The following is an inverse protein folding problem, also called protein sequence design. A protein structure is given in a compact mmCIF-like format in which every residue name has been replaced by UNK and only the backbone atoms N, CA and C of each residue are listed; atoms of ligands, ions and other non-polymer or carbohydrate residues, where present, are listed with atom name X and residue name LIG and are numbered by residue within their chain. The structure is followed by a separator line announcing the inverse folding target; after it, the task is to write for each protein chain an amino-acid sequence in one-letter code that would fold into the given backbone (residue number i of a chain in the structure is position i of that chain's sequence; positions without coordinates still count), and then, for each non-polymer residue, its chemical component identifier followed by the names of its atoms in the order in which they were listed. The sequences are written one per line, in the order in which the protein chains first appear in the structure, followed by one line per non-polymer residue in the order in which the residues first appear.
data_IF_536413527665
#
_entry.id   IF_536413527665
#
_cell.length_a   1.000
_cell.length_b   1.000
_cell.length_c   1.000
_cell.angle_alpha   90.00
_cell.angle_beta   90.00
_cell.angle_gamma   90.00
#
_symmetry.space_group_name_H-M   'P 1'
#
loop_
_entity.id
_entity.type
_entity.pdbx_description
1 polymer ?
#
# COMPACT_ATOMS: atom_id res chain seq x y z
N UNK A 1 -2.84 -1.79 -0.47
CA UNK A 1 -3.60 -3.06 0.26
C UNK A 1 -5.23 -2.64 -0.15
N UNK A 2 -6.07 -2.90 -0.74
CA UNK A 2 -7.66 -2.61 -0.70
C UNK A 2 -8.15 -3.10 0.23
N UNK A 3 -9.44 -3.08 1.38
CA UNK A 3 -9.98 -2.74 2.27
C UNK A 3 -10.88 -2.57 2.33
N UNK A 4 -12.45 -3.10 3.10
CA UNK A 4 -13.90 -2.63 2.77
C UNK A 4 -14.01 -2.53 4.80
N UNK A 5 -15.03 -1.87 4.77
CA UNK A 5 -15.39 -2.21 6.49
C UNK A 5 -14.27 -1.18 7.65
N UNK A 6 -14.20 -1.24 8.85
CA UNK A 6 -13.37 -0.53 9.67
C UNK A 6 -12.03 -0.75 9.09
N UNK A 7 -11.45 0.58 9.28
CA UNK A 7 -10.03 0.64 9.22
C UNK A 7 -9.06 0.21 10.47
N UNK A 8 -8.35 -1.02 10.11
CA UNK A 8 -7.24 -1.44 11.01
C UNK A 8 -6.18 -0.75 10.83
N UNK A 9 -5.70 -0.07 11.52
CA UNK A 9 -3.82 0.41 11.69
C UNK A 9 -2.71 -0.29 11.75
N UNK A 10 -2.83 -1.83 11.94
CA UNK A 10 -2.28 -2.53 11.83
C UNK A 10 -1.87 -3.87 10.82
N UNK A 11 -1.25 -4.02 10.53
CA UNK A 11 -0.97 -5.10 9.28
C UNK A 11 -1.35 -6.38 9.80
N UNK A 12 -0.96 -6.79 11.22
CA UNK A 12 -1.67 -7.81 11.65
C UNK A 12 -0.31 -8.99 11.50
N UNK A 13 -0.52 -9.86 12.11
CA UNK A 13 0.81 -11.23 12.15
C UNK A 13 0.46 -12.63 11.23
N UNK A 14 1.24 -13.33 11.40
CA UNK A 14 0.53 -14.76 10.97
C UNK A 14 -0.03 -15.98 12.16
N UNK A 15 0.38 -15.46 13.65
CA UNK A 15 -0.11 -15.92 14.40
C UNK A 15 -1.59 -15.27 14.67
N UNK A 16 -1.57 -14.46 14.69
CA UNK A 16 -2.88 -13.58 14.63
C UNK A 16 -3.45 -12.49 13.21
N UNK A 17 -4.07 -12.93 12.48
CA UNK A 17 -3.91 -12.11 10.65
C UNK A 17 -5.31 -11.67 10.94
N UNK A 18 -6.53 -11.73 11.82
CA UNK A 18 -7.50 -10.87 11.49
C UNK A 18 -7.46 -9.77 12.73
N UNK A 19 -6.07 -9.05 13.78
CA UNK A 19 -5.94 -8.38 14.29
C UNK A 19 -5.56 -6.81 13.50
N UNK A 20 -5.22 -7.48 11.88
CA UNK A 20 -4.54 -6.58 10.91
C UNK A 20 -5.57 -6.63 9.74
N UNK A 21 -4.92 -5.89 9.00
CA UNK A 21 -5.58 -5.63 7.55
C UNK A 21 -5.14 -6.60 6.24
N UNK A 22 -4.49 -7.60 7.01
CA UNK A 22 -4.45 -8.91 6.35
C UNK A 22 -5.85 -9.61 5.62
N UNK A 23 -5.53 -9.83 4.72
CA UNK A 23 -7.07 -11.18 4.30
C UNK A 23 -6.92 -12.20 4.34
N UNK A 24 -7.48 -13.50 4.14
CA UNK A 24 -7.47 -14.55 4.00
C UNK A 24 -7.87 -14.73 2.35
N UNK A 25 -7.69 -15.71 1.97
CA UNK A 25 -8.21 -16.21 0.55
C UNK A 25 -7.57 -17.58 0.47
N UNK A 26 -8.43 -17.73 -0.72
CA UNK A 26 -8.31 -19.76 -0.62
C UNK A 26 -7.28 -20.14 -2.25
N UNK A 27 -7.16 -20.90 -1.91
CA UNK A 27 -5.97 -21.25 -3.44
C UNK A 27 -7.13 -21.53 -4.62
N UNK A 28 -8.07 -22.13 -4.38
CA UNK A 28 -8.97 -21.60 -5.57
C UNK A 28 -9.42 -21.00 -6.42
N UNK A 29 -9.02 -19.42 -5.81
CA UNK A 29 -9.02 -18.07 -6.18
C UNK A 29 -7.83 -17.68 -6.32
N UNK A 30 -6.93 -18.05 -6.18
CA UNK A 30 -5.80 -17.48 -6.51
C UNK A 30 -5.25 -17.78 -7.65
N UNK A 31 -4.48 -17.10 -8.96
CA UNK A 31 -4.61 -17.96 -10.09
C UNK A 31 -2.79 -16.78 -10.61
N UNK A 32 -2.10 -17.54 -10.59
CA UNK A 32 -0.92 -17.17 -11.18
C UNK A 32 0.00 -17.38 -12.47
N UNK A 33 0.13 -16.21 -13.28
CA UNK A 33 1.14 -16.89 -15.02
C UNK A 33 1.72 -16.03 -14.71
N UNK A 34 2.78 -16.02 -15.75
CA UNK A 34 3.79 -14.59 -16.23
C UNK A 34 3.21 -14.06 -16.32
N UNK A 35 3.24 -12.38 -15.67
CA UNK A 35 3.02 -11.17 -16.22
C UNK A 35 1.49 -10.65 -15.33
N UNK A 36 0.73 -11.95 -14.54
CA UNK A 36 -0.51 -11.65 -14.18
C UNK A 36 -0.40 -12.60 -12.57
N UNK A 37 -1.15 -11.55 -12.15
CA UNK A 37 -1.76 -12.08 -10.69
C UNK A 37 -2.81 -12.12 -10.10
N UNK A 38 -3.66 -12.98 -9.98
CA UNK A 38 -4.99 -12.42 -9.28
C UNK A 38 -5.47 -13.54 -7.98
N UNK A 39 -6.27 -12.93 -7.17
CA UNK A 39 -6.48 -13.30 -5.88
C UNK A 39 -7.54 -12.50 -5.33
N UNK A 40 -8.52 -13.66 -4.67
CA UNK A 40 -9.93 -12.73 -4.33
C UNK A 40 -9.53 -12.67 -2.53
N UNK A 41 -9.80 -11.58 -1.85
CA UNK A 41 -9.76 -10.98 -0.57
C UNK A 41 -10.58 -11.06 0.02
N UNK A 42 -10.75 -12.44 1.02
CA UNK A 42 -12.16 -12.90 1.57
C UNK A 42 -12.69 -11.92 2.57
N UNK A 43 -11.88 -11.47 3.71
CA UNK A 43 -12.83 -10.92 4.16
C UNK A 43 -12.87 -9.34 3.90
N UNK A 44 -12.61 -8.97 3.04
CA UNK A 44 -13.24 -7.72 2.03
C UNK A 44 -13.76 -8.28 0.89
N UNK A 45 -14.21 -9.01 -0.03
CA UNK A 45 -15.04 -9.42 -0.54
C UNK A 45 -13.84 -8.17 -2.29
N UNK A 46 -13.00 -8.26 -1.85
CA UNK A 46 -11.98 -7.60 -3.09
C UNK A 46 -11.24 -8.22 -3.92
N UNK A 47 -11.57 -8.42 -5.12
CA UNK A 47 -10.89 -9.14 -5.98
C UNK A 47 -9.44 -8.39 -6.44
N UNK A 48 -8.15 -8.32 -6.72
CA UNK A 48 -7.15 -7.84 -6.30
C UNK A 48 -6.37 -8.61 -8.09
N UNK A 49 -6.07 -7.75 -8.68
CA UNK A 49 -5.50 -8.25 -9.95
C UNK A 49 -3.99 -7.63 -10.29
N UNK A 50 -2.80 -7.88 -10.46
CA UNK A 50 -2.04 -7.78 -10.77
C UNK A 50 -0.91 -7.64 -11.89
N UNK A 51 -0.63 -6.26 -12.27
CA UNK A 51 0.53 -7.17 -13.73
C UNK A 51 1.84 -6.01 -13.70
N UNK A 52 2.82 -5.94 -14.33
CA UNK A 52 3.50 -5.14 -14.83
C UNK A 52 4.42 -5.21 -15.82
N UNK A 53 5.04 -3.84 -15.95
CA UNK A 53 5.92 -3.30 -17.10
C UNK A 53 7.43 -3.42 -16.54
N UNK A 54 8.53 -3.01 -17.08
CA UNK A 54 9.91 -2.95 -16.38
C UNK A 54 9.85 -1.54 -15.62
N UNK A 55 8.94 -0.46 -15.45
CA UNK A 55 9.19 0.71 -14.73
C UNK A 55 7.94 0.69 -13.69
N UNK A 56 6.40 0.21 -14.38
CA UNK A 56 5.19 0.96 -13.57
C UNK A 56 4.64 -0.73 -13.04
N UNK A 57 4.29 -1.31 -12.25
CA UNK A 57 3.49 -2.03 -11.09
C UNK A 57 1.77 -1.08 -11.89
N UNK A 58 1.06 -2.17 -12.25
CA UNK A 58 -0.23 -1.68 -12.48
C UNK A 58 -1.38 -2.94 -11.86
N UNK A 59 -2.02 -1.91 -10.73
CA UNK A 59 -3.01 -2.89 -10.30
C UNK A 59 -4.44 -2.71 -9.98
N UNK A 60 -5.44 -3.52 -10.08
CA UNK A 60 -7.03 -3.00 -10.35
C UNK A 60 -7.48 -3.88 -9.01
N UNK A 61 -8.29 -3.40 -8.46
CA UNK A 61 -8.57 -4.02 -7.51
C UNK A 61 -10.54 -3.71 -7.88
N UNK A 62 -11.27 -4.83 -7.56
CA UNK A 62 -13.13 -4.87 -7.76
C UNK A 62 -13.19 -5.07 -6.62
N UNK A 63 -14.31 -4.19 -6.19
CA UNK A 63 -14.76 -3.75 -5.01
C UNK A 63 -16.54 -4.66 -5.04
N UNK A 64 -16.57 -4.72 -4.13
CA UNK A 64 -18.38 -4.60 -3.40
C UNK A 64 -18.68 -3.29 -3.67
N UNK A 65 -20.09 -3.24 -3.38
CA UNK A 65 -20.67 -2.20 -2.76
C UNK A 65 -20.61 -1.70 -1.54
N UNK A 66 -20.24 -0.43 -0.99
CA UNK A 66 -19.58 -0.32 0.08
C UNK A 66 -19.35 1.41 0.36
N UNK A 67 -19.50 2.43 1.23
CA UNK A 67 -19.30 3.14 1.63
C UNK A 67 -17.93 3.33 2.28
N UNK A 68 -17.50 2.60 2.54
CA UNK A 68 -16.45 2.34 3.38
C UNK A 68 -15.20 1.68 2.55
N UNK A 69 -15.16 2.11 1.47
CA UNK A 69 -13.99 1.58 0.51
C UNK A 69 -12.86 1.66 0.46
N UNK A 70 -11.29 1.28 0.81
CA UNK A 70 -10.17 2.10 1.05
C UNK A 70 -9.22 1.20 0.19
N UNK A 71 -7.89 1.98 -0.23
CA UNK A 71 -6.95 1.80 -0.33
C UNK A 71 -5.68 1.81 0.05
N UNK A 72 -4.73 0.97 1.31
CA UNK A 72 -3.91 1.42 2.11
C UNK A 72 -2.54 1.57 1.62
N UNK A 73 -2.06 2.38 1.51
CA UNK A 73 -0.28 2.83 1.40
C UNK A 73 0.35 2.08 2.40
N UNK A 74 0.58 1.32 2.67
CA UNK A 74 2.19 0.77 3.77
C UNK A 74 3.20 0.33 3.29
N UNK A 75 3.83 1.64 3.44
CA UNK A 75 5.69 2.38 3.62
C UNK A 75 6.19 2.24 4.13
N UNK A 76 5.19 2.42 5.21
CA UNK A 76 6.26 2.99 6.69
C UNK A 76 6.66 1.47 7.81
N UNK A 77 6.17 0.58 7.14
CA UNK A 77 6.08 -1.05 8.09
C UNK A 77 7.38 -2.06 7.12
N UNK A 78 8.19 -2.67 8.31
CA UNK A 78 9.10 -3.06 7.74
C UNK A 78 8.09 -3.92 6.43
N UNK A 79 9.14 -4.82 5.49
CA UNK A 79 9.25 -5.59 4.76
C UNK A 79 10.09 -6.53 4.04
N UNK A 80 10.10 -7.89 4.55
CA UNK A 80 10.62 -8.82 4.78
C UNK A 80 11.86 -8.55 4.69
N UNK A 81 13.15 -8.60 4.02
CA UNK A 81 14.59 -8.30 4.42
C UNK A 81 15.16 -6.27 3.89
N UNK A 82 14.27 -5.64 3.98
CA UNK A 82 14.05 -4.21 3.79
C UNK A 82 15.28 -3.82 5.09
N UNK A 83 15.03 -4.51 6.51
CA UNK A 83 15.70 -3.97 7.37
C UNK A 83 14.90 -3.16 7.85
N UNK A 84 15.09 -2.39 9.36
CA UNK A 84 14.38 -1.29 9.89
C UNK A 84 14.12 -0.06 8.95
N UNK A 85 13.24 0.84 9.02
CA UNK A 85 12.24 2.01 8.66
C UNK A 85 12.92 2.84 9.41
N UNK A 86 14.17 3.71 8.77
CA UNK A 86 14.77 5.02 9.61
C UNK A 86 13.96 5.95 9.40
N UNK A 87 13.03 6.63 8.50
CA UNK A 87 12.07 7.42 7.97
C UNK A 87 11.28 6.89 6.91
N UNK A 88 10.29 7.37 6.69
CA UNK A 88 9.05 7.17 5.77
C UNK A 88 8.43 8.94 5.65
N UNK A 89 8.00 8.67 4.35
CA UNK A 89 6.69 9.92 3.98
C UNK A 89 6.30 9.49 3.00
N UNK A 90 4.69 10.18 3.12
CA UNK A 90 3.09 9.47 2.21
C UNK A 90 2.40 11.08 1.84
N UNK A 91 2.21 11.63 1.00
CA UNK A 91 1.26 12.47 0.97
C UNK A 91 0.72 12.09 -0.77
N UNK A 92 -1.02 12.49 -0.22
CA UNK A 92 -1.78 13.07 -1.47
C UNK A 92 -1.53 14.31 -1.95
N UNK A 93 -1.12 14.31 -3.56
CA UNK A 93 -0.49 15.66 -4.12
C UNK A 93 -2.52 15.95 -4.71
N UNK A 94 -2.83 14.92 -4.99
CA UNK A 94 -4.29 15.29 -5.58
C UNK A 94 -5.04 14.12 -5.01
N UNK A 95 -6.65 13.96 -5.50
CA UNK A 95 -7.63 13.13 -5.06
C UNK A 95 -7.44 11.87 -5.60
N UNK A 96 -6.04 11.60 -6.78
CA UNK A 96 -5.87 10.75 -8.07
C UNK A 96 -4.45 10.35 -7.70
N UNK A 97 -3.68 11.46 -7.12
CA UNK A 97 -2.03 11.16 -6.98
C UNK A 97 -1.25 10.95 -5.80
N UNK A 98 -0.43 9.90 -4.87
CA UNK A 98 0.11 9.83 -4.15
C UNK A 98 1.26 10.05 -4.41
N UNK A 99 2.42 10.33 -3.82
CA UNK A 99 3.50 10.50 -3.89
C UNK A 99 4.32 9.71 -2.30
N UNK A 100 5.90 9.61 -2.08
CA UNK A 100 6.65 9.76 -0.74
C UNK A 100 7.93 8.55 -1.40
N UNK A 101 8.19 8.59 -0.41
CA UNK A 101 9.58 7.39 0.35
C UNK A 101 9.58 7.18 1.68
N UNK A 102 10.34 6.35 1.68
CA UNK A 102 10.67 5.32 2.55
C UNK A 102 12.38 5.20 2.91
N UNK A 103 13.15 5.07 3.72
CA UNK A 103 14.26 5.22 4.15
C UNK A 103 14.89 3.73 5.11
N UNK A 104 15.64 2.64 4.67
CA UNK A 104 15.76 1.75 5.21
C UNK A 104 17.11 1.24 5.19
N UNK A 105 17.11 0.49 6.09
CA UNK A 105 19.07 0.11 6.26
C UNK A 105 18.73 -1.74 6.28
N UNK A 106 18.65 -1.85 5.11
CA UNK A 106 18.82 -3.30 4.35
C UNK A 106 19.99 -4.27 5.64
N UNK A 107 19.09 -5.10 5.54
CA UNK A 107 20.44 -6.27 6.07
C UNK A 107 21.79 -6.42 5.52
N UNK A 108 21.34 -6.72 4.44
CA UNK A 108 22.49 -7.19 3.70
C UNK A 108 23.63 -6.01 3.33
N UNK A 109 22.98 -4.97 2.81
CA UNK A 109 24.24 -3.71 3.18
C UNK A 109 24.27 -3.51 4.17
N UNK A 110 23.93 -3.35 5.48
CA UNK A 110 24.98 -3.34 6.94
C UNK A 110 26.06 -4.29 7.38
N UNK A 111 25.93 -5.45 6.32
CA UNK A 111 27.23 -6.45 6.52
C UNK A 111 28.31 -5.71 5.68
N UNK A 112 28.26 -4.99 4.75
CA UNK A 112 29.00 -4.11 3.78
C UNK A 112 29.22 -3.15 3.94
N UNK A 113 28.47 -2.09 4.72
CA UNK A 113 28.34 -1.14 5.16
C UNK A 113 27.45 -0.70 6.79
N UNK A 114 28.44 -0.39 7.86
CA UNK A 114 27.87 -0.34 8.79
C UNK A 114 26.93 0.85 8.24
N UNK A 115 25.68 1.39 8.90
CA UNK A 115 24.82 2.57 8.88
C UNK A 115 24.51 3.59 7.58
N UNK A 116 24.69 2.14 6.62
CA UNK A 116 24.18 2.89 5.13
C UNK A 116 22.50 2.27 5.46
N UNK A 117 22.30 3.22 4.79
CA UNK A 117 20.65 3.46 4.28
C UNK A 117 20.58 3.49 2.88
N UNK A 118 19.24 3.10 2.27
CA UNK A 118 18.89 2.83 1.37
C UNK A 118 17.15 3.93 0.85
N UNK A 119 17.21 4.66 0.33
CA UNK A 119 15.95 5.16 -0.06
C UNK A 119 15.61 4.65 -1.42
N UNK A 120 14.26 4.49 -1.23
CA UNK A 120 13.17 4.64 -2.01
C UNK A 120 11.84 5.14 -2.24
N UNK A 121 11.68 5.78 -3.44
CA UNK A 121 10.71 6.74 -3.89
C UNK A 121 9.54 5.95 -4.72
N UNK A 122 8.76 6.46 -4.24
CA UNK A 122 7.33 6.13 -5.16
C UNK A 122 6.55 6.89 -5.76
N UNK A 123 6.38 6.87 -6.53
CA UNK A 123 5.06 7.56 -7.28
C UNK A 123 3.44 6.64 -7.67
N UNK A 124 2.00 6.81 -7.45
CA UNK A 124 1.27 6.51 -7.92
C UNK A 124 -0.46 7.55 -8.33
N UNK A 125 -0.51 6.71 -9.28
CA UNK A 125 -1.70 7.55 -9.61
C UNK A 125 -2.90 6.44 -10.05
N UNK A 126 -3.72 6.85 -9.25
CA UNK A 126 -5.44 6.47 -9.38
C UNK A 126 -6.45 6.50 -10.54
N UNK A 127 -6.94 5.70 -11.46
CA UNK A 127 -8.39 6.09 -12.18
C UNK A 127 -9.65 6.91 -11.54
N UNK A 128 -9.53 6.92 -10.44
CA UNK A 128 -10.88 7.29 -9.72
C UNK A 128 -10.28 8.28 -8.34
N UNK A 129 -10.79 9.26 -8.27
CA UNK A 129 -10.37 10.37 -7.13
C UNK A 129 -11.41 9.63 -6.08
N UNK A 130 -10.58 9.84 -4.61
CA UNK A 130 -9.86 9.69 -3.32
C UNK A 130 -11.15 10.71 -3.08
N UNK A 131 -12.35 10.43 -1.96
CA UNK A 131 -13.24 11.43 -1.18
C UNK A 131 -12.22 11.69 -0.08
N UNK A 132 -11.39 11.69 0.12
CA UNK A 132 -11.09 11.89 1.59
C UNK A 132 -9.51 10.82 1.65
N UNK A 133 -8.01 10.95 2.36
CA UNK A 133 -7.36 10.27 3.23
C UNK A 133 -7.41 10.35 4.40
N UNK A 134 -7.13 9.03 5.05
CA UNK A 134 -6.47 9.00 6.49
C UNK A 134 -5.50 8.80 6.79
N UNK A 135 -4.65 9.07 7.46
CA UNK A 135 -3.25 9.01 8.28
C UNK A 135 -3.51 8.10 9.47
N UNK A 136 -2.26 7.66 9.38
CA UNK A 136 -2.06 6.80 10.71
C UNK A 136 -0.48 6.36 11.26
N UNK A 137 0.40 5.78 11.97
CA UNK A 137 1.27 5.14 12.07
C UNK A 137 0.84 3.79 12.90
N UNK A 138 1.29 2.75 12.49
CA UNK A 138 1.20 1.44 12.94
C UNK A 138 0.52 1.15 14.43
N UNK A 139 -0.99 0.74 14.38
CA UNK A 139 -1.13 0.65 15.93
C UNK A 139 -2.15 2.16 16.74
N UNK A 140 -1.23 3.57 15.94
CA UNK A 140 -1.69 4.30 15.83
C UNK A 140 -3.10 4.94 16.05
N UNK A 141 -3.54 6.39 16.41
CA UNK A 141 -4.64 7.09 15.88
C UNK A 141 -4.79 7.35 14.96
N UNK A 142 -6.18 7.43 14.02
CA UNK A 142 -6.33 7.55 12.80
C UNK A 142 -6.88 9.02 12.92
N UNK A 143 -6.84 10.06 11.88
CA UNK A 143 -6.86 11.34 11.34
C UNK A 143 -6.98 11.54 9.79
N UNK A 144 -7.65 12.40 9.57
CA UNK A 144 -7.73 13.13 8.18
C UNK A 144 -6.74 13.89 7.91
N UNK A 145 -5.99 13.86 7.17
CA UNK A 145 -4.73 14.35 6.45
C UNK A 145 -4.25 13.77 5.46
N UNK A 146 -3.71 14.97 4.49
CA UNK A 146 -3.20 14.43 3.08
C UNK A 146 -2.03 14.13 2.81
N UNK A 147 -1.12 14.08 4.69
CA UNK A 147 0.25 13.78 4.49
C UNK A 147 0.50 13.39 6.06
N UNK A 148 1.70 12.14 5.94
CA UNK A 148 2.39 12.32 6.96
C UNK A 148 3.62 11.49 7.46
N UNK A 149 4.66 11.53 8.04
CA UNK A 149 6.19 11.36 8.18
C UNK A 149 6.18 10.42 9.38
N UNK A 150 7.65 9.37 9.21
CA UNK A 150 8.29 9.46 9.86
C UNK A 150 7.93 7.48 9.76
N UNK A 151 8.34 6.81 10.82
CA UNK A 151 8.72 5.63 10.75
C UNK A 151 7.64 4.70 11.41
N UNK A 152 6.80 3.78 10.40
CA UNK A 152 5.19 3.18 10.37
C UNK A 152 4.19 3.97 10.04
N UNK A 153 4.38 4.91 9.41
CA UNK A 153 3.50 5.93 8.11
C UNK A 153 2.92 5.60 7.31
N UNK A 154 1.09 5.44 7.73
CA UNK A 154 0.46 4.52 6.67
C UNK A 154 -0.45 5.57 5.99
N UNK A 155 -0.92 5.33 4.52
CA UNK A 155 -2.34 6.37 4.14
C UNK A 155 -2.82 5.54 3.92
N UNK A 156 -4.33 5.57 4.14
CA UNK A 156 -5.59 4.99 3.54
C UNK A 156 -6.26 5.83 2.80
N UNK A 157 -6.39 5.53 1.47
CA UNK A 157 -7.32 6.45 0.29
C UNK A 157 -9.11 6.25 0.53
N UNK A 158 -9.78 6.97 1.04
CA UNK A 158 -11.43 6.41 1.21
C UNK A 158 -12.26 7.01 -0.36
N UNK A 159 -13.17 5.86 -0.40
CA UNK A 159 -14.04 5.89 -1.45
C UNK A 159 -15.34 5.31 -1.02
N UNK A 160 -16.12 5.67 -1.81
CA UNK A 160 -17.37 5.08 -2.43
C UNK A 160 -17.10 3.93 -3.01
N UNK A 161 -18.05 2.51 -3.24
CA UNK A 161 -17.57 1.89 -4.26
C UNK A 161 -19.40 1.29 -4.79
N UNK A 162 -19.76 0.93 -5.76
CA UNK A 162 -20.72 -0.06 -6.54
C UNK A 162 -20.35 -1.18 -6.30
N UNK A 163 -21.44 -2.13 -6.69
CA UNK A 163 -20.91 -3.34 -6.93
C UNK A 163 -19.71 -3.89 -8.04
N UNK A 164 -19.51 -4.39 -7.86
CA UNK A 164 -18.09 -4.68 -9.32
C UNK A 164 -17.10 -3.62 -9.46
N UNK A 165 -17.49 -2.06 -8.69
CA UNK A 165 -16.53 -1.39 -9.58
C UNK A 165 -14.80 -1.52 -9.37
N UNK A 166 -14.50 -1.10 -10.54
CA UNK A 166 -12.59 -1.24 -10.54
C UNK A 166 -12.35 0.19 -10.34
N UNK A 167 -11.21 0.09 -9.28
CA UNK A 167 -10.22 0.70 -9.30
C UNK A 167 -8.85 0.24 -9.47
N UNK A 168 -8.13 1.02 -10.33
CA UNK A 168 -6.79 0.79 -11.08
C UNK A 168 -6.05 2.23 -10.28
N UNK A 169 -4.67 1.56 -10.24
CA UNK A 169 -3.46 2.17 -9.20
C UNK A 169 -2.61 1.34 -10.15
N UNK A 170 -1.86 2.74 -10.65
CA UNK A 170 -0.30 2.93 -11.48
C UNK A 170 0.78 3.01 -10.59
N UNK A 171 1.24 2.38 -10.49
CA UNK A 171 2.97 2.83 -9.69
C UNK A 171 4.32 2.74 -9.98
N UNK A 172 5.15 3.89 -9.84
CA UNK A 172 6.68 3.03 -9.94
C UNK A 172 7.41 3.67 -8.64
N UNK A 173 8.66 3.14 -8.75
CA UNK A 173 9.34 2.97 -7.41
C UNK A 173 11.17 3.29 -7.94
N UNK A 174 11.18 4.14 -7.24
CA UNK A 174 13.37 4.64 -7.99
C UNK A 174 13.87 4.68 -6.24
N UNK A 175 15.30 4.37 -6.79
CA UNK A 175 16.05 4.53 -5.71
C UNK A 175 17.39 5.78 -6.37
N UNK A 176 16.56 6.35 -6.81
CA UNK A 176 17.73 7.89 -7.31
C UNK A 176 16.67 8.74 -6.72
N UNK A 177 17.21 10.02 -6.45
CA UNK A 177 16.61 10.95 -5.91
C UNK A 177 16.04 11.53 -7.85
N UNK A 178 15.06 11.19 -8.48
CA UNK A 178 14.36 11.50 -9.27
C UNK A 178 13.70 12.56 -8.63
N UNK A 179 14.00 14.05 -8.83
CA UNK A 179 13.31 15.05 -8.87
C UNK A 179 11.76 14.56 -9.95
N UNK A 180 10.81 14.04 -9.00
CA UNK A 180 9.48 13.71 -9.54
C UNK A 180 8.74 15.37 -9.51
N UNK A 181 9.17 16.04 -10.62
CA UNK A 181 8.77 17.07 -11.07
C UNK A 181 7.17 17.34 -11.93
#
# INVERSE_FOLDING_TARGET
MPVTGDLKTIPGSMENPDEGFRSRFDKADEHARPGHYSVVLKDYGVKAELTATDRVGFQRYTFPESDQSRIIFNIGNRQGESGPIVDSYIKMIDPQTVEGYVITEPVYVQKYQAGATVPMYFYAVLDKPAESASVFHQGGAVSEADQINGAGAMMALNFKTKADEKINVKGSITVSDANIG
#
